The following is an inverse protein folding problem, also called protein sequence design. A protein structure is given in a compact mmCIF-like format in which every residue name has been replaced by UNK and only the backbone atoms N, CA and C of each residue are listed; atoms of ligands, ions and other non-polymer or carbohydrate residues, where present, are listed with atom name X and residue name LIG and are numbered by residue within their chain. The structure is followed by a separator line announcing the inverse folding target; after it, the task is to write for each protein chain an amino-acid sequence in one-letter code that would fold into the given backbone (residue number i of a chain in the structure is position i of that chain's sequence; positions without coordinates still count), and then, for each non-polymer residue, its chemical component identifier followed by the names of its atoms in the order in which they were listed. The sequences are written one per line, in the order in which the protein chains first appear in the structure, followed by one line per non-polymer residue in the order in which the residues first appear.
data_IF_565133924638
#
_entry.id   IF_565133924638
#
_cell.length_a   1.000
_cell.length_b   1.000
_cell.length_c   1.000
_cell.angle_alpha   90.00
_cell.angle_beta   90.00
_cell.angle_gamma   90.00
#
_symmetry.space_group_name_H-M   'P 1'
#
loop_
_entity.id
_entity.type
_entity.pdbx_description
1 polymer ?
#
# COMPACT_ATOMS: atom_id res chain seq x y z
N UNK A 1 26.92 -5.86 -0.37
CA UNK A 1 28.61 -5.72 0.64
C UNK A 1 28.49 -4.57 1.80
N UNK A 2 27.63 -3.52 1.18
CA UNK A 2 28.02 -2.06 2.28
C UNK A 2 26.88 -2.78 3.55
N UNK A 3 25.66 -3.58 3.47
CA UNK A 3 24.85 -3.84 4.53
C UNK A 3 25.04 -5.02 5.12
N UNK A 4 26.42 -5.68 4.31
CA UNK A 4 26.17 -7.06 5.22
C UNK A 4 26.04 -7.52 6.93
N UNK A 5 27.52 -6.60 7.19
CA UNK A 5 27.22 -6.47 8.31
C UNK A 5 26.30 -6.10 9.65
N UNK A 6 25.73 -5.34 9.33
CA UNK A 6 24.57 -4.40 9.91
C UNK A 6 23.58 -6.03 9.78
N UNK A 7 23.13 -6.09 8.70
CA UNK A 7 22.17 -7.53 8.33
C UNK A 7 22.31 -8.67 9.72
N UNK A 8 23.73 -8.74 9.28
CA UNK A 8 24.23 -10.21 10.22
C UNK A 8 24.01 -10.10 11.59
N UNK A 9 23.95 -9.34 12.31
CA UNK A 9 23.94 -8.23 13.74
C UNK A 9 22.18 -8.73 13.74
N UNK A 10 21.76 -7.96 12.77
CA UNK A 10 19.96 -8.06 12.95
C UNK A 10 19.46 -9.59 13.02
N UNK A 11 19.93 -10.87 11.76
CA UNK A 11 19.70 -11.44 12.13
C UNK A 11 20.13 -12.72 13.24
N UNK A 12 21.30 -12.26 13.55
CA UNK A 12 21.90 -13.37 14.60
C UNK A 12 20.79 -12.58 16.19
N UNK A 13 20.26 -11.33 16.10
CA UNK A 13 19.69 -10.84 17.29
C UNK A 13 17.93 -11.85 17.45
N UNK A 14 17.26 -11.77 15.83
CA UNK A 14 15.87 -12.75 15.70
C UNK A 14 16.49 -13.83 15.90
N UNK A 15 17.43 -14.50 15.88
CA UNK A 15 17.69 -16.28 15.87
C UNK A 15 17.73 -16.55 17.36
N UNK A 16 18.23 -15.38 18.45
CA UNK A 16 18.27 -15.20 19.46
C UNK A 16 17.02 -15.11 20.62
N UNK A 17 16.12 -14.74 19.56
CA UNK A 17 15.21 -14.46 20.59
C UNK A 17 14.95 -12.84 20.56
N UNK A 18 15.61 -12.15 20.28
CA UNK A 18 16.12 -10.33 20.98
C UNK A 18 15.26 -9.60 19.79
N UNK A 19 14.71 -8.39 20.54
CA UNK A 19 13.93 -7.85 19.63
C UNK A 19 15.31 -6.74 18.97
N UNK A 20 15.48 -6.58 17.50
CA UNK A 20 16.14 -5.78 16.99
C UNK A 20 16.25 -4.56 16.87
N UNK A 21 17.68 -3.98 17.50
CA UNK A 21 17.51 -2.39 17.65
C UNK A 21 16.79 -1.64 16.64
N UNK A 22 16.97 -1.90 15.32
CA UNK A 22 16.79 -0.95 14.39
C UNK A 22 15.15 -1.50 14.03
N UNK A 23 14.50 -0.21 12.85
CA UNK A 23 13.17 -0.90 12.57
C UNK A 23 13.22 -1.25 11.27
N UNK A 24 13.23 -3.24 11.15
CA UNK A 24 13.67 -3.68 10.11
C UNK A 24 12.28 -3.90 9.29
N UNK A 25 10.87 -3.16 9.42
CA UNK A 25 9.40 -3.37 8.38
C UNK A 25 9.88 -3.55 6.96
N UNK A 26 10.95 -2.35 6.64
CA UNK A 26 11.01 -2.46 5.12
C UNK A 26 11.93 -3.80 4.21
N UNK A 27 12.32 -4.89 5.12
CA UNK A 27 13.40 -5.22 4.82
C UNK A 27 12.92 -6.82 5.28
N UNK A 28 11.58 -7.25 6.20
CA UNK A 28 10.91 -7.94 6.32
C UNK A 28 10.40 -8.69 5.16
N UNK A 29 10.52 -9.86 5.05
CA UNK A 29 10.38 -10.67 4.10
C UNK A 29 8.69 -11.19 4.11
N UNK A 30 7.93 -11.07 5.38
CA UNK A 30 6.86 -11.07 5.24
C UNK A 30 5.65 -10.00 5.12
N UNK A 31 6.23 -8.82 5.15
CA UNK A 31 5.44 -7.70 4.18
C UNK A 31 5.05 -7.82 2.84
N UNK A 32 5.37 -8.87 2.06
CA UNK A 32 5.07 -9.09 0.55
C UNK A 32 3.98 -10.17 0.93
N UNK A 33 2.77 -9.83 0.13
CA UNK A 33 1.52 -10.70 -0.51
C UNK A 33 2.48 -11.70 -1.17
N UNK A 34 1.41 -12.78 -0.89
CA UNK A 34 1.66 -14.30 -1.82
C UNK A 34 1.84 -14.08 -3.48
N UNK A 35 0.82 -13.04 -4.23
CA UNK A 35 0.90 -12.82 -4.87
C UNK A 35 2.41 -12.29 -5.58
N UNK A 36 3.08 -11.33 -4.95
CA UNK A 36 4.53 -11.07 -5.07
C UNK A 36 5.92 -12.23 -5.49
N UNK A 37 4.99 -13.22 -4.62
CA UNK A 37 6.18 -14.29 -4.84
C UNK A 37 6.31 -14.89 -6.38
N UNK A 38 4.57 -14.94 -6.70
CA UNK A 38 4.62 -15.59 -8.27
C UNK A 38 5.62 -15.18 -9.07
N UNK A 39 6.51 -16.23 -9.91
CA UNK A 39 7.41 -15.91 -10.63
C UNK A 39 7.29 -14.95 -12.19
N UNK A 40 6.05 -14.75 -12.46
CA UNK A 40 5.39 -14.13 -13.35
C UNK A 40 5.69 -12.63 -13.15
N UNK A 41 4.96 -12.45 -12.02
CA UNK A 41 5.13 -10.90 -11.19
C UNK A 41 6.42 -10.85 -11.34
N UNK A 42 7.70 -11.08 -10.61
CA UNK A 42 8.98 -11.08 -10.45
C UNK A 42 10.02 -11.20 -11.95
N UNK A 43 9.60 -11.57 -12.66
CA UNK A 43 9.97 -11.62 -13.97
C UNK A 43 9.77 -10.02 -14.83
N UNK A 44 8.50 -9.52 -14.25
CA UNK A 44 7.95 -8.60 -15.15
C UNK A 44 8.43 -6.92 -14.48
N UNK A 45 8.50 -7.58 -13.09
CA UNK A 45 8.60 -6.11 -11.97
C UNK A 45 10.35 -6.04 -11.72
N UNK A 46 10.92 -6.94 -11.98
CA UNK A 46 12.62 -6.99 -11.53
C UNK A 46 13.34 -5.83 -12.09
N UNK A 47 13.14 -6.12 -13.93
CA UNK A 47 13.86 -5.23 -14.86
C UNK A 47 13.43 -3.85 -14.14
N UNK A 48 12.37 -3.70 -14.06
CA UNK A 48 11.68 -2.50 -14.12
C UNK A 48 12.82 -1.32 -12.71
N UNK A 49 12.72 -2.04 -11.73
CA UNK A 49 13.13 -1.88 -10.43
C UNK A 49 14.91 -1.55 -10.39
N UNK A 50 15.43 -3.06 -11.33
CA UNK A 50 16.70 -2.43 -11.82
C UNK A 50 17.00 -1.64 -12.60
N UNK A 51 16.31 -0.82 -13.27
CA UNK A 51 16.48 0.21 -14.36
C UNK A 51 16.63 1.25 -13.58
N UNK A 52 15.92 1.17 -12.09
CA UNK A 52 15.51 2.56 -11.55
C UNK A 52 16.77 2.62 -10.71
N UNK A 53 17.83 1.82 -10.49
CA UNK A 53 18.46 2.49 -9.49
C UNK A 53 19.70 3.56 -9.54
N UNK A 54 19.94 4.10 -10.64
CA UNK A 54 20.41 5.23 -10.84
C UNK A 54 19.74 6.17 -11.53
N UNK A 55 18.26 6.48 -11.64
CA UNK A 55 17.11 7.44 -12.02
C UNK A 55 16.88 8.26 -10.78
N UNK A 56 16.70 9.34 -11.42
CA UNK A 56 16.04 10.37 -10.61
C UNK A 56 14.59 9.72 -9.66
N UNK A 57 14.77 9.93 -8.64
CA UNK A 57 13.30 9.28 -8.51
C UNK A 57 12.94 10.33 -7.71
N UNK A 58 11.32 10.15 -8.63
CA UNK A 58 10.57 11.31 -8.14
C UNK A 58 9.63 10.95 -6.33
N UNK A 59 9.27 11.70 -5.99
CA UNK A 59 8.18 11.73 -4.76
C UNK A 59 6.80 10.72 -5.69
N UNK A 60 6.41 9.87 -5.23
CA UNK A 60 5.13 9.21 -5.50
C UNK A 60 5.88 8.44 -6.76
N UNK A 61 6.62 8.02 -7.07
CA UNK A 61 6.97 7.05 -8.22
C UNK A 61 6.14 5.69 -8.62
N UNK A 62 5.64 5.89 -9.00
CA UNK A 62 4.60 4.09 -9.31
C UNK A 62 5.08 3.63 -10.66
N UNK A 63 5.21 2.21 -10.40
CA UNK A 63 5.80 1.23 -10.98
C UNK A 63 4.75 0.83 -11.74
N UNK A 64 5.26 0.47 -13.33
CA UNK A 64 4.41 0.67 -14.41
C UNK A 64 4.07 -1.05 -15.20
N UNK A 65 5.14 -1.76 -14.71
CA UNK A 65 4.60 -2.87 -14.56
C UNK A 65 4.41 -4.03 -13.55
N UNK A 66 3.68 -5.36 -14.09
CA UNK A 66 3.05 -6.23 -12.75
C UNK A 66 1.81 -5.33 -12.41
N UNK A 67 0.85 -4.51 -12.85
CA UNK A 67 -0.32 -3.89 -12.44
C UNK A 67 -1.30 -5.08 -12.57
N UNK A 68 -2.46 -4.58 -12.07
CA UNK A 68 -3.76 -5.27 -11.62
C UNK A 68 -3.81 -6.47 -11.45
N UNK A 69 -2.99 -6.56 -10.46
CA UNK A 69 -2.86 -8.42 -9.44
C UNK A 69 -4.03 -8.23 -8.60
N UNK A 70 -4.64 -6.97 -7.29
CA UNK A 70 -6.02 -7.10 -7.44
C UNK A 70 -6.69 -5.64 -7.43
N UNK A 71 -8.05 -5.84 -7.85
CA UNK A 71 -8.95 -4.56 -7.68
C UNK A 71 -9.57 -4.90 -6.99
N UNK A 72 -10.24 -3.66 -6.49
CA UNK A 72 -11.22 -3.23 -5.62
C UNK A 72 -12.59 -3.69 -6.45
N UNK A 73 -14.07 -4.02 -5.59
CA UNK A 73 -15.18 -4.30 -6.55
C UNK A 73 -15.66 -3.50 -6.98
N UNK A 74 -15.50 -2.10 -7.05
CA UNK A 74 -16.03 -0.49 -7.30
C UNK A 74 -14.94 -0.29 -8.34
N UNK A 75 -13.69 -1.41 -8.76
CA UNK A 75 -12.72 -0.68 -9.31
C UNK A 75 -13.15 0.13 -10.93
N UNK A 76 -14.10 -1.07 -11.52
CA UNK A 76 -14.37 -0.39 -12.85
C UNK A 76 -15.30 1.05 -13.05
N UNK A 77 -16.44 0.96 -11.87
CA UNK A 77 -16.67 2.41 -11.98
C UNK A 77 -15.93 3.19 -11.44
N UNK A 78 -15.06 3.44 -10.42
CA UNK A 78 -13.99 4.47 -10.25
C UNK A 78 -13.46 4.92 -11.34
N UNK A 79 -12.47 3.90 -12.29
CA UNK A 79 -12.30 3.78 -13.87
C UNK A 79 -13.04 4.58 -14.62
N UNK A 80 -14.09 4.48 -14.71
CA UNK A 80 -14.75 5.45 -15.25
C UNK A 80 -15.84 6.59 -15.19
N UNK A 81 -14.86 6.66 -13.94
CA UNK A 81 -15.16 8.03 -13.03
C UNK A 81 -13.77 9.08 -13.06
N UNK A 82 -12.97 8.42 -13.62
CA UNK A 82 -12.04 8.87 -14.03
C UNK A 82 -10.82 9.50 -13.54
N UNK A 83 -10.62 7.73 -12.62
CA UNK A 83 -9.55 7.63 -11.17
C UNK A 83 -8.56 7.38 -11.70
N UNK A 84 -7.31 7.59 -11.63
CA UNK A 84 -6.34 7.32 -11.63
C UNK A 84 -5.72 6.68 -10.60
N UNK A 85 -5.05 5.39 -10.75
CA UNK A 85 -4.70 4.46 -9.95
C UNK A 85 -3.44 4.16 -9.99
N UNK A 86 -2.85 4.07 -8.43
CA UNK A 86 -1.36 3.60 -7.87
C UNK A 86 -1.48 2.15 -7.49
N UNK A 87 -0.12 1.60 -7.14
CA UNK A 87 -0.28 0.43 -6.83
C UNK A 87 0.02 0.34 -5.48
N UNK A 88 -0.61 -0.31 -4.69
CA UNK A 88 0.29 -0.46 -3.51
C UNK A 88 -0.51 -2.12 -3.00
N UNK A 89 1.01 -2.75 -2.67
CA UNK A 89 0.76 -4.49 -2.08
C UNK A 89 -0.27 -5.20 -3.26
N UNK A 90 -0.30 -4.59 -4.62
CA UNK A 90 -0.75 -5.54 -5.57
C UNK A 90 -2.23 -4.82 -5.68
N UNK A 91 -2.80 -4.29 -4.96
CA UNK A 91 -4.14 -2.86 -5.42
C UNK A 91 -3.99 -2.06 -6.07
N UNK A 92 -4.81 -2.25 -7.14
CA UNK A 92 -4.74 -1.05 -7.66
C UNK A 92 -5.99 0.12 -6.57
N UNK A 93 -5.45 1.11 -6.49
CA UNK A 93 -6.11 2.30 -5.73
C UNK A 93 -6.11 3.65 -6.33
N UNK A 94 -7.17 4.04 -6.14
CA UNK A 94 -7.79 5.78 -6.94
C UNK A 94 -6.75 6.71 -5.87
N UNK A 95 -5.85 6.98 -7.10
CA UNK A 95 -5.10 8.03 -5.91
C UNK A 95 -5.79 9.72 -6.23
N UNK A 96 -6.08 10.09 -7.52
CA UNK A 96 -6.95 11.12 -7.31
C UNK A 96 -7.75 11.24 -8.83
N UNK A 97 -8.74 11.72 -9.53
CA UNK A 97 -9.92 11.73 -10.25
C UNK A 97 -9.21 12.63 -10.95
N UNK A 98 -9.87 12.34 -12.57
CA UNK A 98 -9.46 13.38 -13.78
C UNK A 98 -10.80 12.88 -14.78
N UNK A 99 -11.16 13.96 -15.57
CA UNK A 99 -12.21 13.68 -16.54
C UNK A 99 -11.61 14.06 -17.72
N UNK A 100 -9.54 14.49 -17.57
CA UNK A 100 -9.14 14.91 -18.99
C UNK A 100 -9.02 13.54 -19.93
N UNK A 101 -9.35 13.13 -20.99
CA UNK A 101 -9.48 12.51 -21.18
C UNK A 101 -7.67 12.03 -22.40
N UNK A 102 -7.11 13.11 -22.36
CA UNK A 102 -5.85 13.69 -23.24
C UNK A 102 -4.80 12.94 -21.81
N UNK A 103 -4.86 12.96 -20.75
CA UNK A 103 -4.33 12.66 -19.50
C UNK A 103 -4.26 11.35 -19.15
N UNK A 104 -5.22 10.56 -19.77
CA UNK A 104 -5.62 8.74 -19.61
C UNK A 104 -4.94 8.21 -20.15
N UNK A 105 -3.67 8.83 -21.49
CA UNK A 105 -2.83 7.77 -22.22
C UNK A 105 -1.46 7.79 -21.15
N UNK A 106 -0.68 9.19 -20.57
CA UNK A 106 -0.16 8.99 -19.61
C UNK A 106 -0.30 8.52 -18.32
N UNK A 107 -1.62 8.09 -17.82
CA UNK A 107 -1.82 8.03 -16.47
C UNK A 107 -0.58 7.49 -15.61
N UNK A 108 -0.05 6.72 -16.05
CA UNK A 108 1.00 5.95 -15.37
C UNK A 108 2.01 6.91 -15.15
N UNK A 109 2.40 8.18 -15.81
CA UNK A 109 3.50 8.94 -15.68
C UNK A 109 2.87 9.99 -14.71
N UNK A 110 1.86 10.39 -15.21
CA UNK A 110 1.39 11.28 -14.25
C UNK A 110 1.37 11.52 -12.79
N UNK A 111 2.10 13.11 -12.60
CA UNK A 111 2.04 12.75 -11.43
C UNK A 111 3.42 12.70 -11.13
N UNK A 112 4.36 11.99 -11.82
CA UNK A 112 5.77 11.68 -11.47
C UNK A 112 6.91 12.38 -11.98
N UNK A 113 6.81 13.66 -12.78
CA UNK A 113 7.54 14.53 -13.27
C UNK A 113 8.31 15.21 -12.67
N UNK A 114 7.65 15.82 -11.54
CA UNK A 114 8.34 16.96 -11.15
C UNK A 114 8.61 16.52 -9.36
N UNK A 115 9.98 16.45 -10.00
CA UNK A 115 11.35 16.67 -8.89
C UNK A 115 11.02 17.69 -7.52
N UNK A 116 10.37 18.53 -8.03
CA UNK A 116 10.78 19.86 -7.09
C UNK A 116 9.53 20.80 -8.34
N UNK A 117 8.39 21.18 -6.88
CA UNK A 117 7.51 22.24 -6.71
C UNK A 117 5.70 21.50 -6.57
N UNK A 118 4.86 22.22 -6.96
CA UNK A 118 3.58 22.05 -7.07
C UNK A 118 3.20 20.65 -7.36
N UNK A 119 3.07 19.79 -7.24
CA UNK A 119 2.89 18.38 -8.34
C UNK A 119 1.34 18.93 -8.84
N UNK A 120 1.22 17.96 -10.20
CA UNK A 120 0.15 18.51 -11.03
C UNK A 120 -1.47 17.58 -10.15
N UNK A 121 -1.32 16.92 -9.34
CA UNK A 121 -2.83 16.49 -8.72
C UNK A 121 -2.86 17.44 -8.04
N UNK A 122 -2.36 17.98 -7.10
CA UNK A 122 -2.68 19.01 -6.01
C UNK A 122 -4.01 19.52 -5.82
N UNK A 123 -4.18 20.66 -7.27
CA UNK A 123 -5.58 21.26 -7.14
C UNK A 123 -6.77 20.13 -7.29
N UNK A 124 -6.66 19.32 -7.64
CA UNK A 124 -7.29 17.73 -8.19
C UNK A 124 -8.06 17.58 -6.76
N UNK A 125 -6.68 17.09 -5.70
CA UNK A 125 -7.08 16.55 -4.51
C UNK A 125 -7.97 17.59 -3.62
N UNK A 126 -7.20 18.38 -3.54
CA UNK A 126 -7.93 20.31 -3.38
C UNK A 126 -9.42 19.85 -3.53
N UNK A 127 -9.84 19.71 -4.91
CA UNK A 127 -11.25 20.13 -5.21
C UNK A 127 -11.88 18.60 -4.37
N UNK A 128 -11.24 17.88 -4.13
CA UNK A 128 -11.66 16.53 -3.60
C UNK A 128 -11.81 16.48 -1.74
N UNK A 129 -10.70 17.01 -1.48
CA UNK A 129 -11.00 17.46 -0.23
C UNK A 129 -12.10 18.68 -0.10
N UNK A 130 -12.99 19.38 -0.52
CA UNK A 130 -13.54 20.43 -0.74
C UNK A 130 -14.84 19.56 -0.74
N UNK A 131 -14.83 18.28 -1.19
CA UNK A 131 -16.13 17.75 -1.91
C UNK A 131 -16.31 17.23 -0.50
N UNK A 132 -14.83 16.79 0.28
CA UNK A 132 -15.35 15.44 1.67
C UNK A 132 -15.99 16.53 2.58
N UNK A 133 -15.27 17.64 3.17
CA UNK A 133 -15.97 18.52 3.82
C UNK A 133 -17.02 18.99 3.77
N UNK A 134 -17.37 19.75 2.50
CA UNK A 134 -18.65 20.13 2.40
C UNK A 134 -19.87 19.35 1.85
N UNK A 135 -19.51 17.95 1.03
CA UNK A 135 -21.12 17.64 0.85
C UNK A 135 -20.27 16.17 1.37
N UNK A 136 -20.57 14.98 0.55
CA UNK A 136 -20.68 13.67 0.47
C UNK A 136 -19.09 13.26 -0.13
N UNK A 137 -18.40 12.51 0.14
CA UNK A 137 -17.30 11.84 -0.20
C UNK A 137 -17.22 10.64 -0.28
N UNK A 138 -16.48 9.49 -0.96
CA UNK A 138 -16.71 7.92 -0.89
C UNK A 138 -15.21 7.92 -0.98
N UNK A 139 -14.97 6.66 -0.15
CA UNK A 139 -13.22 6.43 -0.18
C UNK A 139 -13.42 4.49 -0.10
N UNK A 140 -13.13 3.97 -1.32
CA UNK A 140 -12.58 2.83 -1.30
C UNK A 140 -11.30 2.53 -0.18
N UNK A 141 -11.58 1.65 0.47
CA UNK A 141 -11.03 1.30 1.80
C UNK A 141 -10.69 -0.20 1.70
N UNK A 142 -11.36 -1.19 0.12
CA UNK A 142 -10.59 -1.96 -0.08
C UNK A 142 -9.52 -3.04 0.26
N UNK A 143 -8.21 -1.96 0.06
CA UNK A 143 -7.19 -2.17 0.16
C UNK A 143 -6.11 -2.65 1.73
N UNK A 144 -7.15 -2.15 2.88
CA UNK A 144 -6.73 -2.47 4.07
C UNK A 144 -6.56 -3.66 4.70
N UNK A 145 -5.52 -4.18 5.06
CA UNK A 145 -5.61 -5.73 5.84
C UNK A 145 -6.70 -5.38 6.83
N UNK A 146 -7.59 -6.93 6.26
CA UNK A 146 -8.54 -7.23 7.18
C UNK A 146 -8.30 -8.31 8.05
N UNK A 147 -8.30 -9.04 9.33
CA UNK A 147 -7.90 -9.82 10.14
C UNK A 147 -9.47 -10.09 10.94
N UNK A 148 -10.27 -11.41 10.44
CA UNK A 148 -11.15 -11.84 11.59
C UNK A 148 -10.27 -12.98 12.71
N UNK A 149 -10.82 -12.53 13.87
CA UNK A 149 -10.28 -12.90 15.24
C UNK A 149 -11.10 -13.85 15.82
N UNK A 150 -11.09 -15.04 16.05
CA UNK A 150 -11.83 -15.32 17.01
C UNK A 150 -11.64 -15.73 17.96
N UNK A 151 -12.31 -16.45 19.01
CA UNK A 151 -12.30 -16.38 20.45
C UNK A 151 -11.10 -17.38 20.85
N UNK A 152 -11.30 -18.29 19.86
CA UNK A 152 -9.72 -19.25 20.68
C UNK A 152 -8.53 -18.41 21.01
N UNK A 153 -8.31 -17.25 20.10
CA UNK A 153 -7.09 -16.31 19.45
C UNK A 153 -7.27 -15.15 20.72
N UNK A 154 -8.01 -14.52 20.98
CA UNK A 154 -8.79 -13.46 21.56
C UNK A 154 -7.89 -13.14 22.55
N UNK A 155 -7.93 -14.21 23.53
CA UNK A 155 -7.43 -13.74 24.97
C UNK A 155 -5.48 -13.51 24.45
N UNK A 156 -4.85 -14.20 23.34
CA UNK A 156 -3.72 -13.76 22.95
C UNK A 156 -3.78 -12.28 22.60
N UNK A 157 -4.82 -11.60 22.04
CA UNK A 157 -4.79 -10.43 21.58
C UNK A 157 -4.54 -9.52 22.53
N UNK A 158 -5.15 -9.54 24.21
CA UNK A 158 -4.97 -8.66 25.33
C UNK A 158 -3.63 -8.62 25.63
N UNK A 159 -2.86 -9.36 25.40
CA UNK A 159 -1.16 -9.76 25.75
C UNK A 159 -0.36 -8.90 24.78
N UNK A 160 -0.85 -8.51 23.16
CA UNK A 160 -0.09 -8.17 22.31
C UNK A 160 -0.42 -6.52 21.86
N UNK A 161 -1.68 -5.73 22.49
CA UNK A 161 -2.26 -4.92 22.84
C UNK A 161 -1.94 -4.15 23.85
N UNK A 162 -1.88 -2.60 23.52
CA UNK A 162 -1.75 -2.00 24.55
C UNK A 162 -2.86 -1.34 25.02
N UNK A 163 -4.46 -2.10 24.60
CA UNK A 163 -5.64 -1.53 25.17
C UNK A 163 -6.43 -2.43 25.48
N UNK A 164 -7.58 -2.14 26.47
CA UNK A 164 -8.08 -2.95 26.98
C UNK A 164 -9.58 -3.10 26.32
N UNK A 165 -9.51 -4.89 26.12
CA UNK A 165 -10.56 -5.72 24.92
C UNK A 165 -11.12 -6.05 26.26
N UNK A 166 -12.39 -5.20 26.59
CA UNK A 166 -13.53 -5.96 27.23
C UNK A 166 -14.51 -6.39 26.56
N UNK A 167 -14.29 -7.72 26.24
CA UNK A 167 -15.07 -8.63 25.84
C UNK A 167 -16.69 -8.77 26.86
N UNK A 168 -17.71 -8.29 26.46
CA UNK A 168 -18.76 -8.40 27.32
C UNK A 168 -19.43 -9.84 26.62
N UNK A 169 -19.37 -10.65 27.76
CA UNK A 169 -20.23 -11.63 27.98
C UNK A 169 -21.73 -11.29 28.07
N UNK A 170 -22.30 -11.32 26.76
CA UNK A 170 -23.51 -10.43 27.25
C UNK A 170 -24.04 -10.49 25.87
N UNK A 171 -24.50 -11.65 24.70
CA UNK A 171 -25.20 -11.55 23.81
C UNK A 171 -25.72 -13.40 23.72
N UNK A 172 -26.49 -13.74 24.53
CA UNK A 172 -27.32 -15.24 24.58
C UNK A 172 -28.25 -15.33 23.07
N UNK A 173 -27.74 -15.60 22.19
CA UNK A 173 -28.54 -16.15 21.16
C UNK A 173 -29.63 -16.54 22.00
N UNK A 174 -30.86 -16.00 21.23
CA UNK A 174 -32.10 -16.25 21.38
C UNK A 174 -32.70 -16.42 19.96
#
# INVERSE_FOLDING_TARGET
LVMAGGLGEVVADIVCGILPKVDISRMQVTRFVDLHAHPQYLIKRIPEVAGMLFTNSYEFHQYHTARNLRMSPIFHHLKAAGAIFGEVMGYERPLWFSNDPEKQRDILYSGQYKLIGKPEWFDRVAKEYGACRERVGLIDMSSFAKFDVTVSVFFRLSYCSTVDHMWRRGASLK
#
